data_IF_326168753081
#
_entry.id   IF_326168753081
#
_cell.length_a   1.000
_cell.length_b   1.000
_cell.length_c   1.000
_cell.angle_alpha   90.00
_cell.angle_beta   90.00
_cell.angle_gamma   90.00
#
_symmetry.space_group_name_H-M   'P 1'
#
loop_
_entity.id
_entity.type
_entity.pdbx_description
1 polymer ?
#
# COMPACT_ATOMS: atom_id res chain seq x y z
N UNK A 1 -3.37 -16.50 20.06
CA UNK A 1 -1.73 -16.30 20.78
C UNK A 1 -0.83 -16.99 19.75
N UNK A 2 -0.67 -18.48 20.07
CA UNK A 2 0.69 -19.22 19.41
C UNK A 2 0.59 -18.75 17.99
N UNK A 3 -0.18 -18.90 16.98
CA UNK A 3 -0.17 -18.50 15.85
C UNK A 3 0.12 -17.22 15.28
N UNK A 4 -0.06 -16.23 16.13
CA UNK A 4 0.49 -14.95 15.70
C UNK A 4 1.58 -15.02 16.34
N UNK A 5 2.31 -15.14 17.12
CA UNK A 5 3.96 -15.67 17.91
C UNK A 5 4.38 -16.24 16.88
N UNK A 6 4.03 -17.55 16.28
CA UNK A 6 4.91 -18.00 15.13
C UNK A 6 4.65 -17.27 13.76
N UNK A 7 4.13 -16.40 13.21
CA UNK A 7 3.96 -15.60 12.29
C UNK A 7 4.91 -14.63 12.64
N UNK A 8 5.10 -14.22 13.72
CA UNK A 8 5.48 -12.64 14.02
C UNK A 8 7.28 -13.39 14.02
N UNK A 9 7.37 -14.33 14.66
CA UNK A 9 8.87 -14.96 14.20
C UNK A 9 9.20 -15.78 13.10
N UNK A 10 8.71 -16.53 12.58
CA UNK A 10 8.87 -16.53 11.17
C UNK A 10 9.34 -15.49 9.88
N UNK A 11 8.46 -13.94 10.44
CA UNK A 11 8.29 -13.31 8.95
C UNK A 11 10.42 -12.65 9.40
N UNK A 12 10.76 -12.29 10.54
CA UNK A 12 11.77 -11.21 10.56
C UNK A 12 13.12 -12.91 10.19
N UNK A 13 12.63 -14.07 10.34
CA UNK A 13 13.42 -15.62 9.86
C UNK A 13 13.90 -16.00 8.43
N UNK A 14 12.38 -15.45 7.65
CA UNK A 14 12.82 -15.35 6.29
C UNK A 14 13.19 -14.36 5.83
N UNK A 15 13.02 -13.00 6.09
CA UNK A 15 14.28 -11.72 5.68
C UNK A 15 15.48 -11.64 5.68
N UNK A 16 16.01 -12.62 6.92
CA UNK A 16 16.93 -13.01 7.22
C UNK A 16 17.71 -13.98 6.13
N UNK A 17 17.13 -14.63 5.93
CA UNK A 17 16.98 -15.60 4.87
C UNK A 17 17.55 -15.30 3.85
N UNK A 18 15.87 -14.12 3.07
CA UNK A 18 16.27 -13.18 2.18
C UNK A 18 17.51 -12.30 1.61
N UNK A 19 17.68 -12.14 2.76
CA UNK A 19 19.25 -11.28 2.82
C UNK A 19 20.16 -12.13 3.15
N UNK A 20 20.58 -12.32 3.52
CA UNK A 20 22.33 -13.41 3.88
C UNK A 20 22.19 -14.36 2.47
N UNK A 21 21.21 -14.90 2.00
CA UNK A 21 21.07 -16.00 0.94
C UNK A 21 20.81 -15.48 -0.56
N UNK A 22 20.47 -13.85 -0.20
CA UNK A 22 19.94 -13.00 -2.05
C UNK A 22 19.34 -13.89 -2.60
N UNK A 23 18.54 -14.97 -1.99
CA UNK A 23 17.01 -15.67 -2.63
C UNK A 23 15.79 -14.72 -2.81
N UNK A 24 15.86 -14.53 -4.32
CA UNK A 24 14.44 -13.78 -4.86
C UNK A 24 13.03 -14.13 -4.36
N UNK A 25 12.81 -15.70 -4.46
CA UNK A 25 12.13 -16.53 -4.30
C UNK A 25 11.15 -16.16 -2.93
N UNK A 26 12.40 -16.55 -2.29
CA UNK A 26 12.46 -16.01 -0.32
C UNK A 26 11.63 -14.87 -0.42
N UNK A 27 12.45 -13.50 -0.50
CA UNK A 27 12.06 -12.62 -0.27
C UNK A 27 10.75 -12.24 -0.75
N UNK A 28 10.10 -12.66 -2.11
CA UNK A 28 9.10 -12.79 -2.48
C UNK A 28 8.01 -13.38 -1.46
N UNK A 29 8.04 -14.56 -1.47
CA UNK A 29 7.10 -15.16 -0.46
C UNK A 29 7.42 -15.10 1.04
N UNK A 30 8.25 -14.40 1.61
CA UNK A 30 8.09 -13.31 2.78
C UNK A 30 7.62 -12.12 2.92
N UNK A 31 7.61 -11.22 1.26
CA UNK A 31 6.44 -10.05 1.30
C UNK A 31 4.85 -10.24 1.53
N UNK A 32 4.94 -11.20 0.33
CA UNK A 32 3.51 -11.92 0.19
C UNK A 32 3.27 -12.02 1.98
N UNK A 33 3.50 -13.59 2.57
CA UNK A 33 3.43 -13.50 4.01
C UNK A 33 2.85 -12.72 5.01
N UNK A 34 4.06 -11.32 4.59
CA UNK A 34 4.37 -10.21 5.76
C UNK A 34 2.88 -9.39 5.23
N UNK A 35 2.55 -9.19 4.24
CA UNK A 35 0.99 -8.63 4.07
C UNK A 35 -0.13 -9.35 3.99
N UNK A 36 -0.09 -10.43 3.65
CA UNK A 36 -1.30 -11.16 4.15
C UNK A 36 -1.40 -11.53 6.09
N UNK A 37 -0.49 -11.44 5.98
CA UNK A 37 -0.12 -11.52 7.80
C UNK A 37 -0.55 -10.27 8.39
N UNK A 38 -0.17 -9.58 8.32
CA UNK A 38 -0.38 -7.99 8.84
C UNK A 38 -2.23 -7.44 8.68
N UNK A 39 -2.56 -7.84 7.29
CA UNK A 39 -3.74 -7.56 7.11
C UNK A 39 -4.93 -9.16 7.50
N UNK A 40 -4.36 -10.07 7.94
CA UNK A 40 -5.05 -10.96 8.82
C UNK A 40 -4.70 -10.74 10.26
N UNK A 41 -3.68 -9.96 10.70
CA UNK A 41 -3.53 -9.67 12.13
C UNK A 41 -4.65 -8.60 13.01
N UNK A 42 -4.64 -7.67 11.70
CA UNK A 42 -6.15 -6.60 12.00
C UNK A 42 -7.12 -6.81 12.51
N UNK A 43 -7.40 -7.72 11.39
CA UNK A 43 -8.83 -8.36 11.18
C UNK A 43 -9.43 -9.05 12.35
N UNK A 44 -8.11 -10.11 12.49
CA UNK A 44 -8.49 -10.99 14.20
C UNK A 44 -8.46 -9.85 15.19
N UNK A 45 -8.00 -8.54 15.11
CA UNK A 45 -8.20 -7.56 16.65
C UNK A 45 -8.98 -6.36 16.24
N UNK A 46 -9.76 -6.34 15.03
CA UNK A 46 -10.67 -5.25 14.85
C UNK A 46 -12.02 -6.21 14.39
N UNK A 47 -11.89 -7.37 13.95
CA UNK A 47 -13.24 -8.13 13.31
C UNK A 47 -13.89 -7.06 12.46
N UNK A 48 -13.32 -6.15 11.66
CA UNK A 48 -13.68 -5.19 10.46
C UNK A 48 -12.85 -5.08 9.36
N UNK A 49 -13.92 -5.62 8.52
CA UNK A 49 -13.34 -6.09 7.17
C UNK A 49 -13.33 -4.38 6.32
N UNK A 50 -13.74 -3.69 6.24
CA UNK A 50 -13.48 -2.38 5.87
C UNK A 50 -12.48 -1.97 5.81
N UNK A 51 -11.09 -2.33 7.04
CA UNK A 51 -10.18 -1.95 7.36
C UNK A 51 -9.00 -2.19 6.42
N UNK A 52 -9.08 -3.64 5.66
CA UNK A 52 -8.37 -4.04 4.83
C UNK A 52 -7.65 -3.46 4.40
N UNK A 53 -8.24 -2.49 2.78
CA UNK A 53 -7.96 -2.45 2.09
C UNK A 53 -7.08 -0.95 2.33
N UNK A 54 -7.34 -0.35 3.28
CA UNK A 54 -5.95 0.61 3.85
C UNK A 54 -4.91 -0.19 4.52
N UNK A 55 -4.71 -1.08 5.33
CA UNK A 55 -3.70 -1.88 5.41
C UNK A 55 -3.11 -2.40 4.39
N UNK A 56 -3.61 -3.07 3.54
CA UNK A 56 -2.84 -3.11 2.02
C UNK A 56 -2.07 -2.23 1.38
N UNK A 57 -2.91 -0.86 1.54
CA UNK A 57 -2.55 -0.04 1.19
C UNK A 57 -1.21 0.62 1.69
N UNK A 58 -1.24 0.70 2.34
CA UNK A 58 -0.17 1.00 3.89
C UNK A 58 1.15 0.21 3.86
N UNK A 59 0.67 -1.22 3.44
CA UNK A 59 1.46 -2.04 3.35
C UNK A 59 2.78 -2.16 2.37
N UNK A 60 1.65 -1.72 1.38
CA UNK A 60 2.30 -1.28 -0.25
C UNK A 60 3.13 -0.19 -0.48
N UNK A 61 2.75 0.65 0.51
CA UNK A 61 3.44 1.71 0.70
C UNK A 61 5.05 1.92 1.39
N UNK A 62 4.97 0.73 1.95
CA UNK A 62 6.15 0.50 2.83
C UNK A 62 7.06 -0.11 2.02
N UNK A 63 6.59 -1.18 1.25
CA UNK A 63 7.72 -2.14 0.14
C UNK A 63 7.65 -1.70 -0.88
N UNK A 64 6.98 -0.77 -1.50
CA UNK A 64 7.68 0.36 -2.85
C UNK A 64 8.66 1.19 -1.73
N UNK A 65 8.73 1.73 -0.71
CA UNK A 65 9.68 2.59 0.02
C UNK A 65 10.85 1.55 0.17
N UNK A 66 10.82 0.68 0.24
CA UNK A 66 12.01 -0.42 0.76
C UNK A 66 12.75 -0.78 -0.65
N UNK A 67 12.12 -0.63 -1.95
CA UNK A 67 12.95 -0.46 -3.17
C UNK A 67 14.47 0.42 -3.32
N UNK A 68 13.83 1.36 -2.47
CA UNK A 68 14.39 2.15 -2.43
C UNK A 68 15.55 2.31 -1.46
N UNK A 69 15.92 1.18 -0.70
CA UNK A 69 16.66 1.06 0.94
C UNK A 69 18.03 0.32 0.09
N UNK A 70 19.26 1.60 0.55
CA UNK A 70 20.87 0.72 0.15
C UNK A 70 20.72 -0.18 0.02
N UNK A 71 20.63 -1.25 0.51
CA UNK A 71 20.65 -2.88 0.83
C UNK A 71 19.94 -3.66 -0.28
N UNK A 72 19.02 -3.05 -1.07
CA UNK A 72 18.29 -3.23 -2.61
C UNK A 72 18.99 -3.05 -3.32
N UNK A 73 19.78 -1.75 -2.98
CA UNK A 73 20.00 -0.98 -4.78
C UNK A 73 21.52 -1.90 -5.08
N UNK A 74 21.94 -2.50 -4.76
CA UNK A 74 23.20 -3.48 -5.11
C UNK A 74 22.44 -4.58 -5.72
N UNK A 75 21.21 -5.43 -5.90
CA UNK A 75 20.54 -6.18 -6.21
C UNK A 75 18.87 -5.81 -6.52
N UNK A 76 19.42 -5.56 -8.01
CA UNK A 76 18.38 -4.97 -9.17
C UNK A 76 16.96 -6.15 -9.08
N UNK A 77 17.41 -7.05 -9.12
CA UNK A 77 16.19 -8.46 -8.54
C UNK A 77 15.19 -8.04 -7.48
N UNK A 78 16.15 -7.47 -6.46
CA UNK A 78 15.17 -7.19 -4.95
C UNK A 78 14.52 -5.73 -5.33
N UNK A 79 15.03 -4.85 -5.65
CA UNK A 79 14.29 -3.55 -6.12
C UNK A 79 12.86 -3.83 -7.20
N UNK A 80 13.37 -4.62 -7.91
CA UNK A 80 11.94 -4.74 -8.80
C UNK A 80 11.36 -6.22 -7.92
N UNK A 81 11.43 -6.81 -7.19
CA UNK A 81 10.71 -7.31 -6.37
C UNK A 81 9.76 -6.26 -5.23
N UNK A 82 9.94 -5.54 -4.66
CA UNK A 82 10.06 -3.88 -3.84
C UNK A 82 9.10 -3.36 -4.38
N UNK A 83 9.81 -3.15 -5.49
CA UNK A 83 8.62 -2.20 -6.69
C UNK A 83 7.37 -2.96 -7.05
N UNK A 84 7.72 -4.30 -7.72
CA UNK A 84 6.41 -4.78 -8.00
C UNK A 84 5.46 -4.80 -7.44
N UNK A 85 5.74 -6.01 -6.42
CA UNK A 85 5.05 -6.16 -5.35
C UNK A 85 3.78 -4.98 -4.17
N UNK A 86 5.10 -3.66 -4.34
CA UNK A 86 4.67 -2.87 -3.57
C UNK A 86 3.28 -2.03 -4.44
N UNK A 87 3.58 -1.86 -5.71
CA UNK A 87 2.87 -1.50 -6.43
C UNK A 87 1.54 -2.00 -6.85
N UNK A 88 1.92 -3.94 -6.76
CA UNK A 88 0.36 -4.37 -7.22
C UNK A 88 -0.56 -4.12 -5.88
N UNK A 89 0.04 -4.30 -4.89
CA UNK A 89 -0.77 -3.98 -3.31
C UNK A 89 -1.68 -3.39 -3.56
N UNK A 90 -1.01 -1.70 -3.69
CA UNK A 90 -1.70 -0.39 -3.59
C UNK A 90 -2.64 -0.45 -4.64
N UNK A 91 -2.14 -1.18 -5.51
CA UNK A 91 -3.83 -0.98 -7.16
C UNK A 91 -4.52 -1.79 -6.52
N UNK A 92 -4.45 -3.11 -6.04
CA UNK A 92 -5.42 -4.17 -5.49
C UNK A 92 -6.39 -3.52 -4.09
N UNK A 93 -5.69 -2.74 -3.57
CA UNK A 93 -6.03 -2.08 -1.84
C UNK A 93 -6.99 -0.84 -2.70
N UNK A 94 -6.54 -0.07 -3.59
CA UNK A 94 -7.14 1.06 -3.98
C UNK A 94 -8.97 0.50 -4.72
N UNK A 95 -8.76 -0.55 -5.49
CA UNK A 95 -9.26 -1.08 -6.12
C UNK A 95 -10.88 -1.42 -5.44
N UNK A 96 -10.34 -2.66 -3.92
CA UNK A 96 -10.97 -2.63 -3.03
C UNK A 96 -11.59 -1.74 -1.99
N UNK A 97 -10.87 -0.64 -1.70
CA UNK A 97 -11.69 0.12 -1.53
C UNK A 97 -12.59 1.36 -1.94
N UNK A 98 -12.42 0.84 -3.34
CA UNK A 98 -13.84 1.38 -4.14
C UNK A 98 -15.01 0.73 -4.46
N UNK A 99 -14.98 -0.37 -3.90
CA UNK A 99 -15.78 -1.50 -3.65
C UNK A 99 -17.13 -0.46 -2.88
N UNK A 100 -18.29 -0.95 -3.44
CA UNK A 100 -19.46 -0.68 -2.14
C UNK A 100 -19.30 -1.43 -0.56
N UNK A 101 -18.77 -2.68 -1.12
CA UNK A 101 -19.24 -3.37 0.26
C UNK A 101 -18.74 -3.22 1.38
N UNK A 102 -16.81 -3.19 0.77
CA UNK A 102 -15.69 -2.35 1.88
C UNK A 102 -16.02 -0.65 1.87
N UNK A 103 -16.19 0.55 1.50
CA UNK A 103 -17.21 1.43 2.17
C UNK A 103 -17.92 1.11 2.95
N UNK A 104 -18.87 0.39 2.51
CA UNK A 104 -19.83 0.55 3.84
C UNK A 104 -19.34 -0.20 5.16
N UNK A 105 -18.34 -1.00 5.12
CA UNK A 105 -17.99 -1.87 6.37
C UNK A 105 -16.90 -0.97 6.73
N UNK A 106 -16.46 0.07 6.18
CA UNK A 106 -15.46 1.25 6.44
C UNK A 106 -16.09 2.00 7.51
N UNK A 107 -17.52 2.75 6.80
CA UNK A 107 -18.42 3.93 7.73
C UNK A 107 -18.50 2.79 9.23
N UNK A 108 -19.11 1.77 9.27
CA UNK A 108 -19.34 1.04 10.35
C UNK A 108 -18.38 0.90 11.05
N UNK A 109 -16.75 0.39 10.70
CA UNK A 109 -15.96 0.63 11.69
C UNK A 109 -15.40 2.03 11.86
N UNK A 110 -15.54 3.04 11.85
CA UNK A 110 -15.59 4.48 12.03
C UNK A 110 -16.38 4.53 13.69
N UNK A 111 -17.43 4.10 13.53
CA UNK A 111 -18.38 4.20 14.50
C UNK A 111 -17.84 3.55 15.67
N UNK A 112 -17.64 2.19 15.30
CA UNK A 112 -16.88 1.19 16.70
C UNK A 112 -15.39 1.93 17.20
N UNK A 113 -14.96 2.60 16.56
CA UNK A 113 -13.58 3.24 16.87
C UNK A 113 -12.23 2.58 16.23
N UNK A 114 -11.73 3.41 15.04
CA UNK A 114 -10.99 3.08 14.20
C UNK A 114 -9.75 4.51 14.82
N UNK A 115 -9.94 4.82 15.87
CA UNK A 115 -9.30 5.75 16.14
C UNK A 115 -7.70 5.12 16.21
N UNK A 116 -7.24 4.15 16.92
CA UNK A 116 -5.90 3.87 16.74
C UNK A 116 -5.00 3.49 15.66
N UNK A 117 -5.79 3.36 14.39
CA UNK A 117 -5.18 2.96 13.16
C UNK A 117 -4.56 4.37 12.79
N UNK A 118 -4.69 5.32 13.36
CA UNK A 118 -3.86 6.59 12.59
C UNK A 118 -2.78 6.27 13.14
N UNK A 119 -2.63 6.28 14.34
CA UNK A 119 -0.92 5.70 15.12
C UNK A 119 -0.49 4.75 14.29
N UNK A 120 -0.70 3.90 13.71
CA UNK A 120 -0.09 2.57 12.69
C UNK A 120 0.32 3.56 11.53
N UNK A 121 -0.82 4.14 10.83
CA UNK A 121 -0.20 4.98 10.14
C UNK A 121 0.88 6.12 9.99
N UNK A 122 0.60 6.95 11.17
CA UNK A 122 1.71 7.67 11.06
C UNK A 122 3.36 6.95 11.43
N UNK A 123 3.32 5.75 12.57
CA UNK A 123 4.80 4.92 12.38
C UNK A 123 5.10 4.34 10.93
N UNK A 124 4.28 4.31 10.36
CA UNK A 124 4.00 3.60 8.97
C UNK A 124 4.73 4.81 7.85
N UNK A 125 4.12 5.92 7.82
CA UNK A 125 4.80 7.03 7.12
C UNK A 125 6.13 7.80 7.63
N UNK A 126 6.68 7.59 9.13
CA UNK A 126 7.56 8.26 9.61
C UNK A 126 8.46 6.94 9.02
N UNK A 127 8.20 5.50 8.93
CA UNK A 127 9.53 4.81 8.61
C UNK A 127 9.73 5.00 7.10
N UNK A 128 8.77 5.31 6.51
CA UNK A 128 9.01 5.19 4.86
C UNK A 128 9.84 6.58 5.10
N UNK A 129 9.55 7.83 5.74
CA UNK A 129 9.72 8.94 5.40
C UNK A 129 11.62 8.88 5.97
N UNK A 130 12.07 8.01 6.89
CA UNK A 130 13.08 7.91 7.40
C UNK A 130 13.94 6.69 6.12
N UNK A 131 12.94 5.99 5.93
CA UNK A 131 14.18 4.92 4.88
C UNK A 131 14.49 6.58 3.35
N UNK A 132 13.44 6.63 2.84
CA UNK A 132 13.95 7.89 1.81
C UNK A 132 15.04 8.80 2.48
N UNK A 133 14.90 9.74 3.65
CA UNK A 133 15.50 10.56 3.85
C UNK A 133 17.50 10.57 4.31
N UNK A 134 17.52 8.97 4.24
CA UNK A 134 18.49 8.30 4.12
C UNK A 134 19.30 7.98 2.76
N UNK A 135 18.78 8.67 1.68
CA UNK A 135 19.12 8.64 0.27
C UNK A 135 19.39 9.85 -0.04
N UNK A 136 18.53 11.18 -0.14
CA UNK A 136 18.71 11.97 -0.07
C UNK A 136 18.50 13.41 0.87
N UNK A 137 20.06 14.01 0.38
CA UNK A 137 20.26 15.00 1.60
C UNK A 137 19.39 16.42 1.26
N UNK A 138 18.41 16.37 0.61
CA UNK A 138 17.63 17.55 0.09
C UNK A 138 16.42 17.25 -0.19
N UNK A 139 15.54 18.15 0.74
CA UNK A 139 13.77 17.86 1.03
C UNK A 139 13.00 18.04 0.15
N UNK A 140 13.80 18.87 -1.57
CA UNK A 140 13.23 19.24 -2.39
C UNK A 140 13.16 18.26 -3.66
N UNK A 141 14.27 17.40 -3.28
CA UNK A 141 14.37 16.06 -4.55
C UNK A 141 13.20 15.14 -4.14
N UNK A 142 13.47 15.04 -2.44
CA UNK A 142 12.40 14.08 -2.04
C UNK A 142 11.12 14.10 -2.22
N UNK A 143 10.46 15.04 -2.40
CA UNK A 143 9.56 15.20 -2.66
C UNK A 143 8.92 15.17 -3.82
N UNK A 144 9.90 15.94 -4.63
CA UNK A 144 9.55 15.68 -6.38
C UNK A 144 9.46 14.02 -6.73
N UNK A 145 10.48 12.72 -6.30
CA UNK A 145 10.91 11.99 -6.40
C UNK A 145 9.55 10.85 -5.94
N UNK A 146 9.23 11.34 -4.95
CA UNK A 146 7.91 10.40 -4.10
C UNK A 146 6.57 11.46 -4.25
N UNK A 147 6.20 12.00 -5.21
CA UNK A 147 5.30 13.52 -4.99
C UNK A 147 4.17 12.20 -4.75
N UNK A 148 4.16 11.20 -5.99
CA UNK A 148 2.80 10.02 -6.06
C UNK A 148 2.10 8.94 -5.24
N UNK A 149 3.56 8.83 -4.48
CA UNK A 149 3.74 8.12 -2.78
C UNK A 149 2.69 9.28 -1.78
N UNK A 150 3.47 10.39 -1.52
CA UNK A 150 2.91 11.24 -0.59
C UNK A 150 1.86 11.55 -0.72
N UNK A 151 0.95 11.96 -2.11
CA UNK A 151 -0.54 12.21 -2.14
C UNK A 151 -1.24 11.40 -1.86
N UNK A 152 -0.92 9.90 -2.07
CA UNK A 152 -1.49 8.74 -1.57
C UNK A 152 -1.94 8.84 0.14
N UNK A 153 -0.34 8.94 0.42
CA UNK A 153 -0.58 9.02 2.20
C UNK A 153 -1.57 10.09 2.37
N UNK A 154 -1.06 11.15 2.07
CA UNK A 154 -1.91 12.12 3.23
C UNK A 154 -3.51 12.15 2.54
N UNK A 155 -4.20 11.65 1.38
CA UNK A 155 -5.21 10.93 1.05
C UNK A 155 -5.57 9.97 2.50
N UNK A 156 -4.62 8.67 2.75
CA UNK A 156 -5.11 7.98 3.64
C UNK A 156 -5.71 8.41 4.89
N UNK A 157 -4.34 8.95 5.08
CA UNK A 157 -4.22 10.12 6.47
C UNK A 157 -5.65 10.63 7.01
N UNK A 158 -6.40 11.44 5.92
CA UNK A 158 -7.05 12.04 6.02
C UNK A 158 -8.70 11.08 5.66
N UNK A 159 -8.29 10.37 5.02
CA UNK A 159 -9.56 8.75 5.53
C UNK A 159 -9.97 8.43 6.70
N UNK A 160 -8.81 7.81 7.38
CA UNK A 160 -8.65 7.66 8.38
C UNK A 160 -8.58 8.49 9.46
N UNK A 161 -8.88 9.48 9.29
CA UNK A 161 -9.05 10.87 10.80
C UNK A 161 -10.58 11.04 10.62
N UNK A 162 -11.27 11.60 9.19
CA UNK A 162 -12.15 12.12 9.12
C UNK A 162 -13.65 11.02 8.88
N UNK A 163 -14.49 11.53 10.02
CA UNK A 163 -15.94 9.94 9.75
C UNK A 163 -16.58 10.69 8.77
N UNK A 164 -16.35 10.12 7.62
CA UNK A 164 -17.17 10.81 6.17
C UNK A 164 -18.35 9.36 6.38
N UNK A 165 -19.26 10.23 5.22
CA UNK A 165 -20.28 9.29 4.92
C UNK A 165 -20.25 8.66 3.61
N UNK A 166 -20.81 7.67 3.78
CA UNK A 166 -20.58 6.23 2.49
C UNK A 166 -20.63 6.97 1.38
N UNK A 167 -21.14 8.05 0.70
CA UNK A 167 -21.80 8.31 -0.43
C UNK A 167 -20.20 9.20 -0.64
N UNK A 168 -19.37 9.94 0.14
CA UNK A 168 -18.55 11.19 0.32
C UNK A 168 -17.14 9.91 0.31
N UNK A 169 -17.03 9.19 0.99
CA UNK A 169 -16.20 8.25 1.11
C UNK A 169 -15.79 7.77 0.14
N UNK A 170 -17.10 6.79 -0.72
CA UNK A 170 -17.36 6.42 -2.12
C UNK A 170 -17.05 6.97 -3.26
N UNK A 171 -17.32 8.84 -2.91
CA UNK A 171 -16.52 9.46 -4.24
C UNK A 171 -15.14 9.55 -3.95
N UNK A 172 -14.91 9.70 -2.64
CA UNK A 172 -13.06 10.03 -2.36
C UNK A 172 -12.50 9.12 -2.84
N UNK A 173 -12.78 7.91 -2.87
CA UNK A 173 -12.05 6.76 -2.78
C UNK A 173 -11.93 6.36 -4.41
N UNK A 174 -13.07 6.52 -5.43
CA UNK A 174 -12.99 6.17 -6.60
C UNK A 174 -12.14 7.47 -7.19
N UNK A 175 -12.39 8.73 -7.24
CA UNK A 175 -11.43 9.82 -7.82
C UNK A 175 -10.29 9.63 -6.96
N UNK A 176 -9.42 9.31 -5.91
CA UNK A 176 -8.06 9.37 -5.37
C UNK A 176 -7.46 7.37 -6.52
N UNK A 177 -8.08 6.63 -6.44
CA UNK A 177 -7.85 5.45 -7.48
C UNK A 177 -8.18 5.80 -8.91
N UNK A 178 -8.86 7.03 -9.58
CA UNK A 178 -8.49 7.35 -11.01
C UNK A 178 -7.24 8.72 -10.92
N UNK A 179 -7.05 9.14 -10.02
CA UNK A 179 -5.79 10.28 -9.84
C UNK A 179 -3.95 9.35 -9.90
N UNK A 180 -4.27 8.09 -8.57
CA UNK A 180 -3.19 7.53 -8.18
C UNK A 180 -2.84 6.81 -9.48
N UNK A 181 -3.98 6.26 -10.41
CA UNK A 181 -3.76 5.41 -11.66
C UNK A 181 -2.97 6.14 -12.81
N UNK A 182 -3.63 7.28 -12.45
CA UNK A 182 -2.73 8.81 -13.75
C UNK A 182 -1.34 8.89 -13.53
N UNK A 183 -1.09 9.52 -12.00
CA UNK A 183 -0.04 9.30 -11.62
C UNK A 183 1.07 8.54 -11.61
N UNK A 184 0.74 7.44 -11.72
CA UNK A 184 1.24 6.09 -11.73
C UNK A 184 1.81 5.54 -13.73
N UNK A 185 0.73 6.20 -14.18
CA UNK A 185 1.17 6.63 -15.67
C UNK A 185 2.23 7.77 -16.22
N UNK A 186 1.71 8.55 -15.91
CA UNK A 186 3.07 10.04 -15.52
C UNK A 186 3.81 9.18 -15.45
N UNK A 187 4.22 8.58 -14.08
CA UNK A 187 5.37 8.06 -13.02
C UNK A 187 6.17 7.25 -14.83
N UNK A 188 5.51 6.49 -14.90
CA UNK A 188 6.13 5.58 -15.90
C UNK A 188 6.78 5.98 -17.69
N UNK A 189 5.62 7.39 -17.99
CA UNK A 189 6.32 8.30 -19.20
C UNK A 189 7.53 8.71 -18.80
N UNK A 190 7.56 9.61 -17.18
CA UNK A 190 9.08 10.15 -16.69
C UNK A 190 10.03 9.25 -16.61
N UNK A 191 9.90 7.93 -15.95
CA UNK A 191 10.96 7.15 -15.66
C UNK A 191 11.19 6.33 -16.76
N UNK A 192 10.68 6.00 -17.95
CA UNK A 192 10.41 5.09 -19.25
C UNK A 192 10.54 3.86 -18.49
N UNK A 193 9.48 3.82 -17.85
CA UNK A 193 9.45 2.29 -17.21
C UNK A 193 7.84 1.60 -17.51
N UNK A 194 7.80 1.04 -18.26
CA UNK A 194 6.73 0.13 -18.69
C UNK A 194 5.67 -0.62 -17.55
N UNK A 195 6.36 -0.93 -16.65
CA UNK A 195 5.60 -1.64 -15.58
C UNK A 195 4.53 -0.81 -14.96
N UNK A 196 5.06 0.48 -14.84
CA UNK A 196 4.25 1.67 -14.61
C UNK A 196 2.79 1.97 -15.18
N UNK A 197 3.60 2.51 -16.54
CA UNK A 197 2.23 2.68 -17.72
C UNK A 197 1.30 1.25 -17.47
N UNK A 198 1.72 -0.24 -17.91
CA UNK A 198 0.83 -1.21 -17.77
C UNK A 198 0.16 -1.47 -16.46
N UNK A 199 0.53 -1.38 -15.41
CA UNK A 199 -0.34 -1.55 -13.98
C UNK A 199 -1.10 -0.11 -14.13
N UNK A 200 -0.98 0.73 -14.35
CA UNK A 200 -1.87 2.18 -14.31
C UNK A 200 -3.05 2.13 -15.25
N UNK A 201 -2.63 1.87 -16.62
CA UNK A 201 -3.98 1.64 -17.56
C UNK A 201 -4.84 0.37 -16.83
N UNK A 202 -4.29 -0.94 -16.27
CA UNK A 202 -5.02 -1.99 -16.13
C UNK A 202 -5.85 -0.98 -14.46
N UNK A 203 -5.09 -0.86 -13.97
CA UNK A 203 -6.19 -0.13 -13.18
C UNK A 203 -6.92 0.72 -13.47
N UNK A 204 -7.04 1.53 -14.39
CA UNK A 204 -7.84 2.30 -15.08
C UNK A 204 -9.26 1.47 -15.98
N UNK A 205 -8.87 0.71 -16.12
CA UNK A 205 -9.98 -0.20 -16.93
C UNK A 205 -10.81 -1.03 -15.53
N UNK A 206 -9.80 -1.48 -14.72
CA UNK A 206 -10.99 -2.05 -13.48
C UNK A 206 -12.00 -1.21 -12.88
N UNK A 207 -10.93 0.77 -12.82
CA UNK A 207 -11.92 0.79 -12.65
C UNK A 207 -12.91 1.08 -13.47
N UNK A 208 -13.16 1.79 -14.60
CA UNK A 208 -13.86 1.68 -15.37
C UNK A 208 -15.06 0.89 -15.32
N UNK A 209 -14.31 -0.77 -15.91
CA UNK A 209 -15.32 -1.94 -15.75
C UNK A 209 -16.37 -2.07 -14.47
N UNK A 210 -15.51 -1.80 -13.46
CA UNK A 210 -16.53 -1.89 -11.79
C UNK A 210 -17.72 -0.98 -11.63
N UNK A 211 -17.56 0.30 -12.25
CA UNK A 211 -18.51 0.98 -12.33
C UNK A 211 -19.50 0.52 -13.46
N UNK A 212 -19.04 0.09 -14.52
CA UNK A 212 -19.98 -0.54 -15.49
C UNK A 212 -20.81 -1.91 -14.83
N UNK A 213 -19.73 -2.61 -14.11
CA UNK A 213 -20.75 -3.63 -13.45
C UNK A 213 -21.66 -3.37 -12.35
N UNK A 214 -21.68 -1.91 -11.67
CA UNK A 214 -22.80 -1.46 -10.52
C UNK A 214 -23.75 -0.75 -11.45
N UNK A 215 -23.77 -0.39 -12.52
CA UNK A 215 -25.22 -0.01 -12.88
C UNK A 215 -26.12 -1.11 -13.85
N UNK A 216 -25.76 -1.93 -13.94
CA UNK A 216 -26.40 -3.33 -14.68
C UNK A 216 -27.06 -4.00 -12.88
#
# INVERSE_FOLDING_TARGET
>A
MLDMLAGALLLPLFFYFAYNFRLLTVLILTLLTSIAFACFQFYSLYDQVGIFPFLGLLSGIIVIHMEKHRLNENFSSFSLAYKVIGTITIATSLYAMSLEFFVSAFVKAHLYGTGPLWIFYIATAVLGSYVISKKYNDLSTIVRENFTWLVLDVLVFILLLVPLSKSILFTVTNVSLFIWATLIICQGYITNDKFYIYVGILTLIAFVTSKTLALL
#
